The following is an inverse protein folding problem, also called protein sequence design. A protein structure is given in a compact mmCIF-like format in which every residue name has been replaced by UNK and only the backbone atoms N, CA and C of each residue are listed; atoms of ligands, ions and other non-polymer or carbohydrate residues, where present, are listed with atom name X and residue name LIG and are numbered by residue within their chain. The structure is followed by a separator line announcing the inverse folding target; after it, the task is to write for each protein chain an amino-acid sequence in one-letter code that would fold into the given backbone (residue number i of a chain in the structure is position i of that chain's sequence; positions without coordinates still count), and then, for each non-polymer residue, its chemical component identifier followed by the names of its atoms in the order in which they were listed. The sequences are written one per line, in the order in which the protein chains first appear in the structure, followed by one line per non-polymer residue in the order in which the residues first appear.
data_IF_560176893416
#
_entry.id   IF_560176893416
#
_cell.length_a   1.000
_cell.length_b   1.000
_cell.length_c   1.000
_cell.angle_alpha   90.00
_cell.angle_beta   90.00
_cell.angle_gamma   90.00
#
_symmetry.space_group_name_H-M   'P 1'
#
loop_
_entity.id
_entity.type
_entity.pdbx_description
1 polymer ?
#
# COMPACT_ATOMS: atom_id res chain seq x y z
N UNK A 1 63.24 -48.47 -0.64
CA UNK A 1 62.50 -47.34 0.26
C UNK A 1 61.31 -46.78 -0.91
N UNK A 2 61.03 -46.77 -1.74
CA UNK A 2 60.02 -46.14 -2.95
C UNK A 2 58.73 -46.89 -2.64
N UNK A 3 59.16 -48.32 -3.00
CA UNK A 3 58.00 -49.29 -2.80
C UNK A 3 56.98 -49.32 -1.58
N UNK A 4 57.54 -49.03 -0.18
CA UNK A 4 57.10 -49.20 0.53
C UNK A 4 55.97 -47.99 0.97
N UNK A 5 56.51 -46.90 0.46
CA UNK A 5 56.15 -45.41 0.49
C UNK A 5 54.57 -45.36 -0.29
N UNK A 6 54.63 -46.29 -1.72
CA UNK A 6 53.39 -46.26 -2.75
C UNK A 6 52.48 -47.09 -2.01
N UNK A 7 52.65 -48.14 -1.33
CA UNK A 7 52.08 -49.33 -0.84
C UNK A 7 51.10 -48.50 0.36
N UNK A 8 51.71 -47.52 1.22
CA UNK A 8 50.96 -46.85 2.10
C UNK A 8 50.04 -45.48 1.68
N UNK A 9 50.52 -44.98 0.28
CA UNK A 9 49.72 -44.34 0.17
C UNK A 9 48.61 -44.68 -0.50
N UNK A 10 48.58 -45.65 -1.57
CA UNK A 10 47.09 -46.57 -2.10
C UNK A 10 46.34 -46.65 -1.30
N UNK A 11 47.21 -47.55 0.25
CA UNK A 11 46.04 -47.64 1.32
C UNK A 11 45.31 -46.43 1.83
N UNK A 12 46.19 -44.74 1.79
CA UNK A 12 45.44 -44.29 2.67
C UNK A 12 44.09 -43.16 1.36
N UNK A 13 44.89 -43.63 -0.05
CA UNK A 13 43.53 -43.14 -0.93
C UNK A 13 42.67 -44.05 -0.68
N UNK A 14 42.74 -45.45 -1.33
CA UNK A 14 41.70 -46.45 -0.87
C UNK A 14 40.77 -46.35 0.44
N UNK A 15 40.93 -45.77 1.44
CA UNK A 15 40.55 -45.69 2.86
C UNK A 15 39.63 -44.38 2.66
N UNK A 16 40.54 -42.82 2.26
CA UNK A 16 39.68 -41.78 1.97
C UNK A 16 38.37 -42.31 0.88
N UNK A 17 38.66 -42.90 -0.53
CA UNK A 17 37.59 -42.96 -1.22
C UNK A 17 36.33 -43.93 -0.63
N UNK A 18 36.64 -45.03 -0.01
CA UNK A 18 35.60 -45.32 0.54
C UNK A 18 35.20 -44.91 1.71
N UNK A 19 35.90 -43.62 2.41
CA UNK A 19 34.87 -42.82 3.42
C UNK A 19 34.36 -41.84 2.40
N UNK A 20 34.74 -41.35 1.42
CA UNK A 20 34.17 -40.35 0.72
C UNK A 20 32.66 -40.84 -0.41
N UNK A 21 32.87 -42.26 -0.59
CA UNK A 21 31.98 -42.98 -0.96
C UNK A 21 30.70 -43.27 -0.10
N UNK A 22 30.95 -43.50 0.83
CA UNK A 22 29.86 -43.38 2.21
C UNK A 22 29.35 -42.28 2.24
N UNK A 23 29.14 -41.17 1.17
CA UNK A 23 28.38 -40.16 1.06
C UNK A 23 26.86 -40.49 0.74
N UNK A 24 26.45 -41.15 2.10
CA UNK A 24 24.88 -41.79 1.73
C UNK A 24 24.20 -41.05 0.63
N UNK A 25 23.96 -42.42 -0.18
CA UNK A 25 22.62 -41.58 -1.31
C UNK A 25 22.00 -41.14 -0.92
N UNK A 26 21.82 -39.55 -0.81
CA UNK A 26 21.03 -39.41 -0.73
C UNK A 26 19.70 -39.35 -1.40
N UNK A 27 18.48 -40.22 -0.54
CA UNK A 27 17.01 -40.73 -1.10
C UNK A 27 16.46 -39.54 -1.74
N UNK A 28 16.71 -39.59 -3.24
CA UNK A 28 15.80 -38.96 -4.17
C UNK A 28 14.24 -38.95 -3.60
N UNK A 29 13.96 -39.37 -2.84
CA UNK A 29 12.24 -39.82 -2.09
C UNK A 29 12.25 -38.08 -1.36
N UNK A 30 13.56 -37.98 -0.91
CA UNK A 30 13.62 -37.32 0.84
C UNK A 30 13.90 -35.45 -0.06
N UNK A 31 14.37 -35.68 -0.98
CA UNK A 31 14.55 -34.30 -1.75
C UNK A 31 13.35 -34.42 -2.72
N UNK A 32 12.93 -34.98 -3.20
CA UNK A 32 11.57 -34.77 -3.49
C UNK A 32 10.46 -34.33 -2.92
N UNK A 33 10.44 -35.05 -1.20
CA UNK A 33 9.45 -34.24 -0.82
C UNK A 33 10.16 -33.31 0.11
N UNK A 34 11.29 -32.77 0.36
CA UNK A 34 11.25 -31.40 0.44
C UNK A 34 11.10 -30.45 -0.07
N UNK A 35 11.24 -30.87 -1.75
CA UNK A 35 10.65 -29.76 -2.57
C UNK A 35 9.40 -29.73 -2.71
N UNK A 36 8.69 -30.33 -2.97
CA UNK A 36 7.13 -30.36 -2.70
C UNK A 36 6.41 -30.02 -1.01
N UNK A 37 7.51 -29.97 0.23
CA UNK A 37 7.18 -28.90 1.36
C UNK A 37 7.34 -27.64 0.85
N UNK A 38 8.48 -27.18 0.53
CA UNK A 38 8.79 -25.95 0.47
C UNK A 38 8.33 -25.42 -0.60
N UNK A 39 7.52 -25.96 -1.87
CA UNK A 39 6.71 -25.15 -2.66
C UNK A 39 5.61 -25.66 -1.99
N UNK A 40 4.86 -25.81 -0.98
CA UNK A 40 3.60 -26.13 -0.75
C UNK A 40 3.02 -24.52 0.58
N UNK A 41 4.79 -24.87 1.27
CA UNK A 41 4.73 -23.84 2.25
C UNK A 41 5.23 -22.41 1.47
N UNK A 42 5.43 -22.17 0.38
CA UNK A 42 5.20 -20.78 -0.23
C UNK A 42 4.25 -20.50 -1.24
N UNK A 43 3.36 -21.27 -1.87
CA UNK A 43 2.24 -21.33 -2.09
C UNK A 43 1.62 -20.79 -0.89
N UNK A 44 0.97 -21.38 -0.19
CA UNK A 44 0.40 -20.98 1.55
C UNK A 44 0.77 -19.84 1.89
N UNK A 45 1.68 -18.97 1.99
CA UNK A 45 2.77 -17.93 2.50
C UNK A 45 2.36 -17.21 1.62
N UNK A 46 2.76 -17.02 -0.07
CA UNK A 46 2.70 -16.05 -0.94
C UNK A 46 1.19 -15.61 -1.48
N UNK A 47 0.27 -16.60 -1.53
CA UNK A 47 -0.78 -16.81 -2.01
C UNK A 47 -2.18 -17.15 -0.99
N UNK A 48 -1.63 -17.91 -0.31
CA UNK A 48 -3.05 -17.84 0.61
C UNK A 48 -3.67 -17.18 1.69
N UNK A 49 -2.45 -16.99 2.55
CA UNK A 49 -2.47 -16.37 3.35
C UNK A 49 -2.93 -14.92 3.14
N UNK A 50 -2.18 -14.10 1.89
CA UNK A 50 -2.35 -12.99 1.34
C UNK A 50 -3.66 -12.39 1.25
N UNK A 51 -4.01 -13.73 0.16
CA UNK A 51 -5.52 -13.33 -0.30
C UNK A 51 -6.01 -13.41 0.67
N UNK A 52 -6.75 -14.40 1.88
CA UNK A 52 -7.79 -14.69 2.64
C UNK A 52 -7.28 -13.22 3.58
N UNK A 53 -6.74 -12.36 3.95
CA UNK A 53 -6.02 -11.48 4.90
C UNK A 53 -7.29 -10.16 3.76
N UNK A 54 -6.36 -10.46 2.34
CA UNK A 54 -7.13 -9.32 2.03
C UNK A 54 -8.96 -9.29 1.90
N UNK A 55 -9.41 -10.50 1.79
CA UNK A 55 -10.83 -10.69 1.51
C UNK A 55 -11.12 -10.29 3.12
N UNK A 56 -10.61 -10.83 4.14
CA UNK A 56 -11.31 -10.59 5.55
C UNK A 56 -10.84 -8.61 5.61
N UNK A 57 -9.97 -8.35 5.27
CA UNK A 57 -9.60 -6.88 5.47
C UNK A 57 -11.08 -6.38 4.57
N UNK A 58 -11.74 -6.45 3.44
CA UNK A 58 -12.30 -6.21 2.60
C UNK A 58 -13.99 -6.36 3.20
N UNK A 59 -14.04 -7.33 3.78
CA UNK A 59 -15.33 -7.86 4.21
C UNK A 59 -15.38 -6.87 5.76
N UNK A 60 -14.50 -6.62 6.46
CA UNK A 60 -14.73 -5.98 7.87
C UNK A 60 -14.83 -4.50 7.51
N UNK A 61 -14.29 -4.00 6.39
CA UNK A 61 -14.55 -2.74 5.94
C UNK A 61 -15.81 -2.36 5.54
N UNK A 62 -16.36 -3.35 4.62
CA UNK A 62 -17.42 -3.04 4.68
C UNK A 62 -18.82 -3.71 5.36
N UNK A 63 -18.21 -4.19 6.50
CA UNK A 63 -19.58 -4.46 7.98
C UNK A 63 -19.23 -3.09 8.43
N UNK A 64 -18.17 -2.71 8.51
CA UNK A 64 -17.97 -1.54 9.72
C UNK A 64 -18.77 -0.21 8.18
N UNK A 65 -18.85 0.27 7.71
CA UNK A 65 -19.24 0.93 6.42
C UNK A 65 -20.07 1.87 7.20
N UNK A 66 -19.10 3.29 7.50
CA UNK A 66 -19.69 4.57 7.99
C UNK A 66 -20.88 4.76 6.32
N UNK A 67 -21.71 5.23 7.12
CA UNK A 67 -22.94 5.67 5.98
C UNK A 67 -22.34 6.79 5.09
N UNK A 68 -21.68 6.40 4.23
CA UNK A 68 -21.20 7.80 3.16
C UNK A 68 -22.30 7.90 1.74
N UNK A 69 -22.55 9.41 2.12
CA UNK A 69 -23.68 9.82 1.35
C UNK A 69 -23.06 9.64 -0.22
N UNK A 70 -24.18 9.65 -1.08
CA UNK A 70 -23.86 9.52 -2.72
C UNK A 70 -22.83 10.79 -2.85
N UNK A 71 -23.17 12.08 -2.60
CA UNK A 71 -22.53 12.69 -2.93
C UNK A 71 -20.54 12.92 -2.53
N UNK A 72 -20.70 12.38 -1.41
CA UNK A 72 -19.12 12.27 -1.30
C UNK A 72 -18.41 11.02 -1.99
N UNK A 73 -19.41 10.27 -2.00
CA UNK A 73 -18.31 9.12 -3.14
C UNK A 73 -18.34 9.96 -4.88
N UNK A 74 -19.74 10.41 -5.20
CA UNK A 74 -19.29 10.84 -6.46
C UNK A 74 -18.38 12.52 -6.14
N UNK A 75 -17.91 12.66 -5.47
CA UNK A 75 -16.78 13.79 -5.34
C UNK A 75 -15.67 12.91 -5.05
N UNK A 76 -15.34 11.81 -4.44
CA UNK A 76 -14.20 10.79 -4.15
C UNK A 76 -13.79 10.17 -5.85
N UNK A 77 -14.96 9.56 -6.80
CA UNK A 77 -14.85 9.39 -8.06
C UNK A 77 -13.81 10.74 -8.72
N UNK A 78 -14.95 11.64 -9.04
CA UNK A 78 -14.07 13.00 -9.46
C UNK A 78 -12.80 13.48 -9.02
N UNK A 79 -12.25 13.30 -7.71
CA UNK A 79 -11.12 13.42 -7.46
C UNK A 79 -9.87 11.97 -7.73
N UNK A 80 -10.20 10.97 -7.98
CA UNK A 80 -9.86 10.14 -9.10
C UNK A 80 -9.41 10.12 -10.32
N UNK A 81 -10.87 10.73 -10.79
CA UNK A 81 -10.68 11.15 -12.45
C UNK A 81 -9.68 12.13 -12.40
N UNK A 82 -9.73 13.03 -11.84
CA UNK A 82 -8.56 14.66 -11.94
C UNK A 82 -7.41 14.44 -11.47
N UNK A 83 -7.02 12.87 -10.88
CA UNK A 83 -5.82 12.55 -10.29
C UNK A 83 -4.84 12.84 -9.59
N UNK A 84 -6.05 13.54 -8.36
CA UNK A 84 -5.56 14.11 -7.37
C UNK A 84 -4.62 13.90 -6.30
N UNK A 85 -5.00 12.39 -6.41
CA UNK A 85 -3.81 10.96 -5.54
C UNK A 85 -2.47 11.10 -6.45
N UNK A 86 -2.02 11.52 -7.64
CA UNK A 86 -1.01 11.61 -7.85
C UNK A 86 0.16 12.56 -7.09
N UNK A 87 -0.18 13.94 -6.58
CA UNK A 87 0.74 15.00 -5.92
C UNK A 87 0.00 15.01 -4.40
N UNK A 88 -1.16 14.06 -4.03
CA UNK A 88 -1.98 14.50 -2.90
C UNK A 88 -2.04 12.86 -1.78
N UNK A 89 -2.00 12.89 -0.71
CA UNK A 89 -2.38 11.73 0.40
C UNK A 89 -3.34 12.03 1.26
N UNK A 90 -3.62 11.15 1.47
CA UNK A 90 -4.86 10.85 2.31
C UNK A 90 -4.49 10.07 3.61
N UNK A 91 -3.09 10.31 4.22
CA UNK A 91 -2.91 8.65 4.82
C UNK A 91 -1.97 9.53 5.72
N UNK A 92 -1.99 9.87 7.12
CA UNK A 92 -1.12 9.83 8.09
C UNK A 92 -0.32 9.30 8.25
N UNK A 93 0.94 9.46 8.20
CA UNK A 93 2.22 8.28 8.01
C UNK A 93 2.43 8.65 9.70
N UNK A 94 2.82 7.59 9.92
CA UNK A 94 3.55 7.16 11.66
C UNK A 94 4.49 7.87 12.45
N UNK A 95 4.99 9.07 11.15
CA UNK A 95 6.28 9.63 11.72
C UNK A 95 5.90 10.76 12.42
N UNK A 96 6.44 11.24 13.37
CA UNK A 96 6.15 12.49 14.13
C UNK A 96 5.96 13.63 13.65
N UNK A 97 6.34 14.22 12.32
CA UNK A 97 5.80 15.12 11.53
C UNK A 97 4.60 14.95 11.65
N UNK A 98 3.95 13.96 11.07
CA UNK A 98 2.70 13.51 10.20
C UNK A 98 1.39 13.69 11.41
N UNK A 99 2.14 13.18 12.53
CA UNK A 99 0.99 12.84 13.75
C UNK A 99 0.22 14.13 14.19
N UNK A 100 1.37 15.46 13.47
CA UNK A 100 0.55 16.20 14.46
C UNK A 100 -0.84 16.81 13.46
N UNK A 101 -1.11 16.28 12.49
CA UNK A 101 -2.14 16.44 11.65
C UNK A 101 -3.37 15.67 11.39
N UNK A 102 -2.94 14.87 12.38
CA UNK A 102 -4.17 13.77 13.29
C UNK A 102 -3.86 12.14 13.21
N UNK A 103 -4.34 11.87 13.57
CA UNK A 103 -4.15 10.07 14.23
C UNK A 103 -3.89 9.68 12.58
N UNK A 104 -3.07 8.21 13.08
CA UNK A 104 -3.09 7.36 12.07
C UNK A 104 -4.20 6.95 11.07
N UNK A 105 -4.00 6.73 10.17
CA UNK A 105 -5.48 6.06 9.44
C UNK A 105 -5.72 4.06 9.72
N UNK A 106 -6.42 4.29 10.61
CA UNK A 106 -7.42 3.07 10.70
C UNK A 106 -8.27 2.81 9.61
N UNK A 107 -7.56 1.40 8.74
CA UNK A 107 -8.84 1.39 6.94
C UNK A 107 -10.25 1.44 7.69
N UNK A 108 -10.73 2.40 7.20
CA UNK A 108 -11.99 2.89 7.26
C UNK A 108 -13.08 2.82 5.68
N UNK A 109 -12.19 2.97 5.02
CA UNK A 109 -12.62 2.90 3.81
C UNK A 109 -13.83 1.71 3.02
N UNK A 110 -14.86 2.51 3.24
CA UNK A 110 -16.02 1.48 3.05
C UNK A 110 -16.07 1.19 0.92
N UNK A 111 -15.16 2.37 0.18
CA UNK A 111 -15.45 1.69 -1.11
C UNK A 111 -14.38 2.02 -1.84
N UNK A 112 -14.23 1.05 -2.90
CA UNK A 112 -13.01 1.12 -4.13
C UNK A 112 -12.37 2.57 -3.99
N UNK A 113 -13.80 3.61 -4.86
CA UNK A 113 -13.29 5.08 -4.82
C UNK A 113 -12.33 5.29 -3.39
N UNK A 114 -12.94 5.24 -2.56
CA UNK A 114 -11.57 6.21 -1.58
C UNK A 114 -10.89 5.16 -1.40
N UNK A 115 -10.50 4.15 -1.54
CA UNK A 115 -8.99 3.19 -1.18
C UNK A 115 -8.11 4.05 -2.53
N UNK A 116 -8.54 3.87 -3.64
CA UNK A 116 -8.05 4.60 -4.57
C UNK A 116 -7.12 5.89 -4.73
N UNK A 117 -8.04 6.96 -3.86
CA UNK A 117 -7.98 8.13 -3.56
C UNK A 117 -6.78 8.27 -2.11
N UNK A 118 -6.24 7.31 -1.77
CA UNK A 118 -4.88 7.28 -0.70
C UNK A 118 -4.09 7.93 -0.78
N UNK A 119 -3.37 7.77 -2.17
CA UNK A 119 -2.46 8.53 -2.93
C UNK A 119 -0.88 7.92 -2.00
N UNK A 120 0.35 7.72 -2.72
CA UNK A 120 1.74 7.27 -2.29
C UNK A 120 2.13 8.36 -2.58
N UNK A 121 2.63 9.38 -3.35
CA UNK A 121 3.49 10.52 -3.42
C UNK A 121 2.52 11.87 -2.97
N UNK A 122 3.63 12.56 -1.80
CA UNK A 122 3.00 13.91 -1.62
C UNK A 122 4.34 15.42 -2.51
N UNK A 123 3.63 15.83 -3.33
CA UNK A 123 4.06 16.43 -4.37
C UNK A 123 3.39 18.34 -3.46
N UNK A 124 2.03 17.67 -3.00
CA UNK A 124 1.38 19.05 -2.10
C UNK A 124 1.15 18.20 -0.84
N UNK A 125 0.04 18.63 0.28
CA UNK A 125 0.28 18.44 1.34
C UNK A 125 -0.67 17.28 1.44
N UNK A 126 -0.89 16.53 2.63
CA UNK A 126 -1.45 15.28 2.89
C UNK A 126 -3.10 16.13 3.14
N UNK A 127 -4.20 15.07 2.96
CA UNK A 127 -5.78 15.84 2.40
C UNK A 127 -6.28 14.80 4.06
N UNK A 128 -5.94 14.15 4.11
CA UNK A 128 -6.85 13.41 5.50
C UNK A 128 -7.26 14.33 6.42
N UNK A 129 -7.21 15.14 6.61
CA UNK A 129 -7.68 16.18 7.80
C UNK A 129 -7.71 17.57 6.86
N UNK A 130 -8.05 17.35 5.79
CA UNK A 130 -8.56 18.74 5.02
C UNK A 130 -10.48 19.22 5.80
N UNK A 131 -11.03 18.52 6.09
CA UNK A 131 -12.46 19.02 5.97
C UNK A 131 -12.28 19.81 7.68
N UNK A 132 -11.15 19.59 8.33
CA UNK A 132 -11.10 19.69 9.91
C UNK A 132 -9.90 21.15 9.60
N UNK A 133 -9.57 21.22 9.33
CA UNK A 133 -7.85 22.24 9.07
C UNK A 133 -8.25 23.95 8.17
N UNK A 134 -7.93 24.38 8.97
CA UNK A 134 -8.19 26.15 8.17
C UNK A 134 -6.72 25.80 7.13
N UNK A 135 -7.20 26.90 5.85
CA UNK A 135 -8.60 27.31 5.19
C UNK A 135 -9.41 26.06 4.90
N UNK A 136 -8.71 25.05 5.15
CA UNK A 136 -9.28 24.10 4.05
C UNK A 136 -10.53 23.39 3.73
N UNK A 137 -11.17 23.94 5.81
CA UNK A 137 -12.73 23.52 6.11
C UNK A 137 -13.52 24.39 5.64
N UNK A 138 -13.32 25.25 4.93
CA UNK A 138 -14.34 26.64 4.14
C UNK A 138 -14.74 26.40 2.51
N UNK A 139 -15.93 25.69 2.22
CA UNK A 139 -16.38 25.21 0.58
C UNK A 139 -15.75 26.57 -0.30
N UNK A 140 -16.21 27.84 0.22
CA UNK A 140 -16.11 29.00 -0.85
C UNK A 140 -14.58 28.96 -0.86
N UNK A 141 -13.70 29.30 -0.09
CA UNK A 141 -12.38 28.78 -0.56
C UNK A 141 -11.70 27.82 -1.35
N UNK A 142 -12.42 26.56 -0.65
CA UNK A 142 -11.87 25.27 -1.63
C UNK A 142 -12.46 25.60 -3.29
N UNK A 143 -13.07 26.24 -3.25
CA UNK A 143 -14.32 26.17 -5.00
C UNK A 143 -12.88 27.19 -5.86
N UNK A 144 -13.01 28.66 -4.58
CA UNK A 144 -11.90 29.99 -5.76
C UNK A 144 -10.44 29.20 -5.91
N UNK A 145 -10.07 27.82 -4.65
CA UNK A 145 -8.62 27.61 -4.85
C UNK A 145 -8.57 26.14 -6.18
N UNK A 146 -9.74 25.88 -6.09
CA UNK A 146 -9.86 24.73 -7.03
C UNK A 146 -9.60 25.30 -8.52
N UNK A 147 -10.55 26.37 -8.64
CA UNK A 147 -10.81 27.14 -10.22
C UNK A 147 -9.43 27.77 -9.92
N UNK A 148 -9.43 28.97 -9.19
CA UNK A 148 -8.27 29.67 -9.65
C UNK A 148 -7.37 29.86 -8.26
N UNK A 149 -6.56 29.22 -8.34
CA UNK A 149 -5.29 28.76 -7.47
C UNK A 149 -4.44 29.96 -6.73
N UNK A 150 -4.21 30.13 -8.42
CA UNK A 150 -3.32 31.73 -7.91
C UNK A 150 -3.87 33.41 -7.74
N UNK A 151 -5.44 33.37 -7.68
CA UNK A 151 -5.87 34.20 -7.10
C UNK A 151 -5.94 34.18 -5.37
N UNK A 152 -5.33 33.28 -5.00
CA UNK A 152 -5.53 32.40 -3.04
C UNK A 152 -4.18 32.40 -2.79
N UNK A 153 -3.27 32.01 -3.97
CA UNK A 153 -2.14 31.82 -3.24
C UNK A 153 -1.07 31.51 -4.75
N UNK A 154 -0.17 32.91 -5.10
CA UNK A 154 0.80 33.03 -6.12
C UNK A 154 1.92 31.45 -6.33
N UNK A 155 2.18 31.61 -5.16
CA UNK A 155 3.57 31.35 -4.79
C UNK A 155 3.64 29.68 -4.84
N UNK A 156 2.53 28.80 -5.03
CA UNK A 156 1.93 27.35 -5.08
C UNK A 156 1.84 27.57 -6.35
N UNK A 157 2.04 26.75 -7.19
CA UNK A 157 1.49 26.07 -8.47
C UNK A 157 0.48 25.03 -7.93
N UNK A 158 -0.41 25.19 -8.69
CA UNK A 158 -1.40 24.24 -8.35
C UNK A 158 -2.48 24.16 -9.92
N UNK A 159 -3.39 23.29 -10.35
CA UNK A 159 -3.97 22.60 -11.64
C UNK A 159 -4.98 23.60 -11.16
N UNK A 160 -5.45 24.20 -11.89
CA UNK A 160 -6.77 25.15 -12.19
C UNK A 160 -8.11 23.85 -13.02
N UNK A 161 -8.79 24.24 -11.95
CA UNK A 161 -9.88 22.82 -12.70
C UNK A 161 -11.33 23.90 -12.88
N UNK A 162 -10.98 25.08 -13.39
CA UNK A 162 -12.10 25.64 -14.33
C UNK A 162 -12.84 25.32 -15.06
N UNK A 163 -12.74 24.00 -15.46
CA UNK A 163 -13.64 23.47 -17.00
C UNK A 163 -14.54 22.54 -16.33
N UNK A 164 -14.66 22.33 -14.80
CA UNK A 164 -15.25 21.23 -14.18
C UNK A 164 -16.63 22.40 -14.06
N UNK A 165 -18.04 21.68 -14.30
CA UNK A 165 -19.10 22.23 -14.22
C UNK A 165 -19.46 22.59 -12.60
N UNK A 166 -20.46 23.10 -11.92
CA UNK A 166 -20.65 23.94 -10.43
C UNK A 166 -21.05 22.58 -10.03
N UNK A 167 -21.93 21.52 -10.66
CA UNK A 167 -22.16 20.28 -9.72
C UNK A 167 -21.47 19.49 -9.33
N UNK A 168 -20.09 19.21 -10.28
CA UNK A 168 -19.37 18.18 -9.99
C UNK A 168 -17.97 18.74 -8.92
N UNK A 169 -17.50 20.30 -9.29
CA UNK A 169 -17.19 21.21 -8.42
C UNK A 169 -17.80 21.06 -6.63
N UNK A 170 -18.98 20.80 -6.55
CA UNK A 170 -19.87 20.75 -5.37
C UNK A 170 -19.64 19.60 -4.79
N UNK A 171 -19.30 18.60 -5.72
CA UNK A 171 -19.40 17.00 -5.27
C UNK A 171 -18.14 16.83 -4.67
N UNK A 172 -16.87 17.60 -5.29
CA UNK A 172 -15.22 17.39 -5.24
C UNK A 172 -15.39 18.00 -4.05
N UNK A 173 -15.94 19.41 -3.80
CA UNK A 173 -15.68 20.36 -2.38
C UNK A 173 -16.21 19.54 -1.45
N UNK A 174 -17.29 18.99 -1.15
CA UNK A 174 -18.37 18.30 -0.23
C UNK A 174 -17.72 16.66 -0.27
N UNK A 175 -16.53 16.26 -0.94
CA UNK A 175 -15.79 14.94 -0.58
C UNK A 175 -14.50 15.87 0.23
N UNK A 176 -14.15 16.86 -0.19
CA UNK A 176 -13.26 17.09 0.45
C UNK A 176 -12.69 17.75 1.87
N UNK A 177 -14.03 18.63 1.90
CA UNK A 177 -14.99 18.46 3.45
C UNK A 177 -15.09 17.51 4.29
N UNK A 178 -15.36 16.35 3.89
CA UNK A 178 -15.87 15.17 4.40
C UNK A 178 -13.95 14.63 5.15
N UNK A 179 -13.40 14.93 4.33
CA UNK A 179 -12.43 14.39 5.07
C UNK A 179 -11.43 14.98 6.34
N UNK A 180 -11.35 13.57 7.32
CA UNK A 180 -11.36 14.35 8.60
C UNK A 180 -12.17 13.66 9.43
N UNK A 181 -13.90 13.65 8.91
CA UNK A 181 -14.88 13.33 9.75
C UNK A 181 -14.85 11.52 9.59
N UNK A 182 -14.46 11.41 8.26
CA UNK A 182 -14.36 9.46 7.52
C UNK A 182 -13.43 8.92 8.67
N UNK A 183 -12.30 9.64 9.38
CA UNK A 183 -11.30 8.74 9.14
C UNK A 183 -11.03 9.23 11.41
N UNK A 184 -12.29 9.30 12.03
CA UNK A 184 -12.70 9.40 13.32
C UNK A 184 -13.09 7.67 13.36
#
# INVERSE_FOLDING_TARGET
SEMCIRDSFSEVVEEIVEEVIELKEESSLAFITGVLLIGIFTFVFAFVIPKNQSISAVENSLNNSINVSSEVLRGAEIYGELNCQSCHTQNVRTLIPDTQNGKVLKNKYASEALIRNVGSIRLGPDLSTNGTREPTNNAQWLKRYLTDSSSVNRDIPHPKYEFLDDSDLEYLVTYLLSLGEINE
#
